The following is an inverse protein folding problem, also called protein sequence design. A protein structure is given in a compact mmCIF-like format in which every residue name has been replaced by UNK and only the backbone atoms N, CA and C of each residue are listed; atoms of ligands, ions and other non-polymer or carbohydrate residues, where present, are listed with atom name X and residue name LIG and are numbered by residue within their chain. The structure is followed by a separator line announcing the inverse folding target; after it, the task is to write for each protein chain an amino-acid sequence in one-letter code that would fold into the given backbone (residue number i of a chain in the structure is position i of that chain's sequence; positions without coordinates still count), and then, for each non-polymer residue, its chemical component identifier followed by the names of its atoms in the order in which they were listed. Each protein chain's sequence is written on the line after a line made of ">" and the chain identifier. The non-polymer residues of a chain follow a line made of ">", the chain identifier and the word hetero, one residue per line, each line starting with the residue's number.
data_IF_751041701922
#
_entry.id   IF_751041701922
#
_cell.length_a   1.000
_cell.length_b   1.000
_cell.length_c   1.000
_cell.angle_alpha   90.00
_cell.angle_beta   90.00
_cell.angle_gamma   90.00
#
_symmetry.space_group_name_H-M   'P 1'
#
loop_
_entity.id
_entity.type
_entity.pdbx_description
1 polymer ?
#
# COMPACT_ATOMS: atom_id res chain seq x y z
N UNK A 1 72.27 15.41 -30.33
CA UNK A 1 72.44 14.60 -31.14
C UNK A 1 70.78 13.97 -30.97
N UNK A 2 70.20 13.39 -31.93
CA UNK A 2 68.80 13.02 -32.24
C UNK A 2 68.16 11.94 -33.10
N UNK A 3 67.39 11.05 -32.33
CA UNK A 3 66.59 9.32 -32.99
C UNK A 3 65.35 9.28 -32.20
N UNK A 4 64.53 9.90 -32.53
CA UNK A 4 63.74 8.90 -33.45
C UNK A 4 62.90 7.71 -32.66
N UNK A 5 61.73 8.09 -32.67
CA UNK A 5 60.91 6.99 -32.55
C UNK A 5 60.35 5.89 -33.54
N UNK A 6 60.15 5.06 -33.06
CA UNK A 6 58.85 4.03 -33.57
C UNK A 6 57.70 3.84 -32.59
N UNK A 7 56.59 3.68 -33.44
CA UNK A 7 54.92 3.35 -32.82
C UNK A 7 55.19 1.59 -32.35
N UNK A 8 54.74 2.08 -31.17
CA UNK A 8 53.39 1.08 -30.98
C UNK A 8 52.17 1.89 -30.50
N UNK A 9 51.30 1.24 -31.46
CA UNK A 9 49.80 2.05 -32.35
C UNK A 9 48.61 1.08 -31.74
N UNK A 10 47.63 1.64 -30.78
CA UNK A 10 46.30 1.38 -30.92
C UNK A 10 45.95 0.03 -30.09
N UNK A 11 44.23 -0.02 -30.19
CA UNK A 11 43.41 0.81 -30.08
C UNK A 11 42.78 1.17 -28.26
N UNK A 12 42.53 2.72 -28.45
CA UNK A 12 41.95 2.90 -27.38
C UNK A 12 40.11 2.61 -27.66
N UNK A 13 40.11 1.48 -26.50
CA UNK A 13 38.92 1.05 -26.47
C UNK A 13 37.77 2.20 -26.20
N UNK A 14 37.24 2.92 -26.72
CA UNK A 14 36.03 3.72 -26.54
C UNK A 14 34.85 2.75 -26.60
N UNK A 15 34.60 2.25 -24.92
CA UNK A 15 33.22 1.64 -24.66
C UNK A 15 32.58 2.66 -23.59
N UNK A 16 31.07 2.48 -24.17
CA UNK A 16 29.98 3.69 -23.62
C UNK A 16 29.99 3.33 -22.40
N UNK A 17 30.05 4.50 -21.33
CA UNK A 17 28.84 4.74 -19.96
C UNK A 17 27.83 4.30 -20.38
N UNK A 18 26.73 2.83 -20.11
CA UNK A 18 25.64 3.23 -20.42
C UNK A 18 25.52 2.50 -19.21
N UNK A 19 25.14 2.46 -18.01
CA UNK A 19 24.58 2.09 -16.70
C UNK A 19 23.86 2.76 -15.54
N UNK A 20 24.05 4.15 -15.68
CA UNK A 20 23.91 5.52 -15.25
C UNK A 20 22.61 6.03 -15.70
N UNK A 21 21.68 5.60 -16.38
CA UNK A 21 20.43 5.25 -16.89
C UNK A 21 19.28 3.90 -16.66
N UNK A 22 19.04 3.95 -15.46
CA UNK A 22 18.41 2.73 -15.09
C UNK A 22 17.60 3.08 -13.56
N UNK A 23 17.66 4.18 -12.92
CA UNK A 23 17.49 4.74 -11.98
C UNK A 23 16.03 5.53 -12.05
N UNK A 24 15.70 6.03 -13.55
CA UNK A 24 14.63 7.11 -13.64
C UNK A 24 13.48 6.66 -14.66
N UNK A 25 13.79 5.36 -15.24
CA UNK A 25 12.77 4.94 -15.98
C UNK A 25 11.39 4.17 -14.73
N UNK A 26 11.57 3.70 -13.85
CA UNK A 26 10.27 3.75 -13.47
C UNK A 26 9.39 4.73 -13.04
N UNK A 27 9.58 5.34 -12.82
CA UNK A 27 8.50 6.79 -12.23
C UNK A 27 8.23 7.65 -13.87
N UNK A 28 8.30 6.71 -15.05
CA UNK A 28 7.59 7.14 -16.41
C UNK A 28 6.78 6.43 -17.05
N UNK A 29 6.32 5.08 -16.81
CA UNK A 29 5.62 4.17 -16.98
C UNK A 29 4.35 4.10 -16.99
N UNK A 30 3.90 4.90 -15.58
CA UNK A 30 2.45 4.95 -14.53
C UNK A 30 1.79 5.75 -15.27
N UNK A 31 2.97 6.77 -16.46
CA UNK A 31 1.37 7.71 -17.05
C UNK A 31 1.33 7.89 -18.77
N UNK A 32 1.25 6.60 -18.56
CA UNK A 32 1.72 6.09 -20.67
C UNK A 32 0.90 5.29 -21.49
N UNK A 33 -0.08 4.80 -20.57
CA UNK A 33 -1.12 3.52 -21.38
C UNK A 33 -2.58 3.75 -21.19
N UNK A 34 -2.98 5.26 -20.45
CA UNK A 34 -4.06 5.47 -20.41
C UNK A 34 -4.98 6.02 -21.87
N UNK A 35 -4.84 5.32 -22.69
CA UNK A 35 -4.93 5.71 -24.13
C UNK A 35 -5.47 4.42 -25.06
N UNK A 36 -6.72 4.15 -25.45
CA UNK A 36 -7.20 2.60 -25.87
C UNK A 36 -6.57 1.77 -25.71
N UNK A 37 -7.96 0.92 -24.74
CA UNK A 37 -9.57 0.41 -25.29
C UNK A 37 -10.30 -0.10 -24.48
N UNK A 38 -11.67 -0.82 -24.99
CA UNK A 38 -12.29 -0.04 -25.86
C UNK A 38 -13.87 -0.63 -24.81
N UNK A 39 -14.61 0.47 -26.30
CA UNK A 39 -16.41 0.49 -25.30
C UNK A 39 -17.14 0.17 -26.79
N UNK A 40 -18.18 -1.04 -26.88
CA UNK A 40 -18.67 -1.16 -25.88
C UNK A 40 -19.57 -2.45 -26.31
N UNK A 41 -20.22 -3.32 -26.06
CA UNK A 41 -21.70 -4.11 -25.97
C UNK A 41 -22.02 -5.25 -26.36
N UNK A 42 -22.54 -6.73 -25.96
CA UNK A 42 -23.36 -6.45 -25.36
C UNK A 42 -24.30 -8.07 -25.04
N UNK A 43 -24.94 -7.95 -24.24
CA UNK A 43 -26.31 -8.90 -24.08
C UNK A 43 -26.44 -10.41 -23.49
N UNK A 44 -27.21 -10.06 -22.70
CA UNK A 44 -27.50 -11.67 -21.44
C UNK A 44 -28.21 -12.31 -22.36
N UNK A 45 -28.66 -13.95 -21.90
CA UNK A 45 -30.13 -14.13 -21.29
C UNK A 45 -29.85 -15.13 -20.39
N UNK A 46 -30.51 -15.26 -19.46
CA UNK A 46 -31.55 -16.66 -18.75
C UNK A 46 -31.31 -18.12 -19.20
N UNK A 47 -31.40 -18.96 -17.69
CA UNK A 47 -32.51 -19.70 -16.77
C UNK A 47 -31.68 -21.16 -16.82
N UNK A 48 -32.30 -21.38 -15.68
CA UNK A 48 -32.57 -22.33 -15.30
C UNK A 48 -31.46 -23.73 -14.70
N UNK A 49 -31.59 -24.47 -13.88
CA UNK A 49 -31.07 -25.66 -13.19
C UNK A 49 -31.13 -25.95 -11.46
N UNK A 50 -32.40 -26.43 -11.50
CA UNK A 50 -32.90 -27.12 -10.00
C UNK A 50 -32.04 -28.13 -9.53
N UNK A 51 -31.83 -27.83 -8.00
CA UNK A 51 -31.64 -29.48 -7.09
C UNK A 51 -30.69 -29.64 -6.24
N UNK A 52 -31.46 -29.78 -4.78
CA UNK A 52 -30.70 -30.37 -3.71
C UNK A 52 -30.16 -29.77 -2.49
N UNK A 53 -30.81 -29.65 -1.60
CA UNK A 53 -30.58 -28.97 0.05
C UNK A 53 -29.92 -29.89 0.72
N UNK A 54 -29.73 -29.34 1.96
CA UNK A 54 -28.92 -29.71 2.90
C UNK A 54 -27.40 -29.79 2.72
N UNK A 55 -26.65 -28.46 3.36
CA UNK A 55 -25.97 -28.38 4.65
C UNK A 55 -25.67 -27.12 5.19
N UNK A 56 -26.48 -25.62 5.57
CA UNK A 56 -25.98 -24.60 6.04
C UNK A 56 -24.77 -24.67 6.73
N UNK A 57 -23.97 -24.82 6.54
CA UNK A 57 -22.77 -24.51 7.69
C UNK A 57 -22.43 -23.21 7.78
N UNK A 58 -22.50 -23.22 9.33
CA UNK A 58 -22.86 -21.60 9.70
C UNK A 58 -20.98 -20.94 9.05
N UNK A 59 -20.95 -20.49 8.53
CA UNK A 59 -19.34 -19.41 7.95
C UNK A 59 -19.38 -18.80 8.92
N UNK A 60 -18.46 -18.85 10.06
CA UNK A 60 -18.39 -17.94 11.17
C UNK A 60 -17.88 -16.70 10.67
N UNK A 61 -18.87 -16.17 10.30
CA UNK A 61 -18.67 -14.83 9.82
C UNK A 61 -17.80 -14.34 10.91
N UNK A 62 -16.30 -13.74 10.80
CA UNK A 62 -15.21 -12.73 11.41
C UNK A 62 -16.16 -11.73 12.25
N UNK A 63 -15.88 -11.80 12.90
CA UNK A 63 -16.71 -10.64 14.48
C UNK A 63 -16.64 -9.48 13.41
N UNK A 64 -17.90 -9.04 13.05
CA UNK A 64 -17.74 -7.37 11.89
C UNK A 64 -17.37 -6.36 13.09
N UNK A 65 -16.02 -6.25 12.50
CA UNK A 65 -15.06 -5.04 13.30
C UNK A 65 -15.83 -3.81 12.57
N UNK A 66 -16.70 -3.29 13.02
CA UNK A 66 -17.92 -1.93 12.99
C UNK A 66 -16.83 -0.94 12.16
N UNK A 67 -16.24 -0.73 10.96
CA UNK A 67 -15.91 0.36 10.86
C UNK A 67 -16.46 1.36 10.66
N UNK A 68 -16.22 2.50 11.14
CA UNK A 68 -16.25 4.11 10.76
C UNK A 68 -15.31 5.24 9.67
N UNK A 69 -16.06 5.33 8.63
CA UNK A 69 -15.05 5.99 8.00
C UNK A 69 -15.17 7.56 8.47
N UNK A 70 -13.54 8.06 8.52
CA UNK A 70 -13.65 9.49 8.97
C UNK A 70 -12.26 10.27 8.08
N UNK A 71 -12.58 11.34 7.16
CA UNK A 71 -12.18 12.13 6.98
C UNK A 71 -10.95 12.98 7.39
N UNK A 72 -9.09 12.61 7.21
CA UNK A 72 -8.65 12.79 7.60
C UNK A 72 -7.46 13.71 6.76
N UNK A 73 -7.50 14.78 7.08
CA UNK A 73 -6.43 15.69 5.63
C UNK A 73 -7.04 15.09 4.38
N UNK A 74 -6.30 14.40 3.54
CA UNK A 74 -6.54 13.98 2.05
C UNK A 74 -7.41 12.40 1.88
N UNK A 75 -7.42 12.08 2.31
CA UNK A 75 -8.04 10.63 2.54
C UNK A 75 -9.31 9.94 3.81
N UNK A 76 -9.97 9.43 4.07
CA UNK A 76 -10.93 8.59 4.29
C UNK A 76 -10.10 7.96 4.96
N UNK A 77 -9.85 7.38 6.93
CA UNK A 77 -9.83 6.23 6.83
C UNK A 77 -10.12 5.65 8.20
N UNK A 78 -9.65 4.68 8.45
CA UNK A 78 -10.57 3.26 9.16
C UNK A 78 -11.10 3.42 10.30
N UNK A 79 -11.78 3.55 10.96
CA UNK A 79 -12.24 3.75 12.92
C UNK A 79 -13.07 2.44 13.40
N UNK A 80 -12.01 2.03 14.48
CA UNK A 80 -13.23 0.69 14.81
C UNK A 80 -13.26 1.30 16.90
N UNK A 81 -14.47 0.83 17.34
CA UNK A 81 -14.45 0.83 18.69
C UNK A 81 -14.19 -0.11 19.25
N UNK A 82 -13.83 -1.37 18.76
CA UNK A 82 -13.33 -2.59 18.93
C UNK A 82 -11.77 -2.95 19.07
N UNK A 83 -11.40 -2.22 17.94
CA UNK A 83 -9.88 -1.84 17.50
C UNK A 83 -8.82 -0.74 17.26
N UNK A 84 -9.51 -0.04 18.00
CA UNK A 84 -8.85 1.36 18.16
C UNK A 84 -9.44 1.99 16.07
N UNK A 85 -8.33 3.31 16.50
CA UNK A 85 -7.52 3.77 17.28
C UNK A 85 -8.51 4.72 18.13
N UNK A 86 -8.39 4.39 19.55
CA UNK A 86 -8.94 5.22 21.26
C UNK A 86 -8.58 6.50 21.16
N UNK A 87 -7.09 6.96 20.87
CA UNK A 87 -6.86 7.83 21.26
C UNK A 87 -5.84 8.86 19.87
N UNK A 88 -6.56 10.12 20.42
CA UNK A 88 -6.14 11.21 18.99
C UNK A 88 -5.67 11.87 20.29
N UNK A 89 -4.46 12.67 19.58
CA UNK A 89 -3.38 13.44 19.54
C UNK A 89 -2.77 14.58 18.64
N UNK A 90 -3.54 15.56 17.99
CA UNK A 90 -3.41 16.54 17.08
C UNK A 90 -3.37 15.61 15.93
N UNK A 91 -2.00 15.30 15.17
CA UNK A 91 -2.06 14.01 13.94
C UNK A 91 -2.07 12.99 14.10
N UNK A 92 -1.35 12.60 15.63
CA UNK A 92 -1.42 11.43 15.70
C UNK A 92 -2.83 10.60 16.59
N UNK A 93 -2.61 9.04 15.87
CA UNK A 93 -3.39 8.09 16.64
C UNK A 93 -3.29 7.07 17.28
N UNK A 94 -3.47 6.59 17.82
CA UNK A 94 -3.01 5.91 19.50
C UNK A 94 -3.90 4.80 19.82
N UNK A 95 -3.24 3.37 20.19
CA UNK A 95 -4.10 3.13 21.55
C UNK A 95 -4.99 2.32 20.40
N UNK A 96 -4.07 1.36 19.17
CA UNK A 96 -4.72 0.24 18.57
C UNK A 96 -4.92 -1.30 19.46
N UNK A 97 -6.12 -1.94 19.22
CA UNK A 97 -5.95 -2.92 19.62
C UNK A 97 -4.86 -3.70 19.45
N UNK A 98 -4.26 -4.92 20.73
CA UNK A 98 -3.44 -6.15 20.58
C UNK A 98 -3.92 -6.97 19.86
N UNK A 99 -4.69 -7.02 18.73
CA UNK A 99 -5.05 -7.86 17.61
C UNK A 99 -4.75 -7.47 16.15
N UNK A 100 -5.18 -8.95 15.84
CA UNK A 100 -4.45 -8.83 14.24
C UNK A 100 -5.64 -7.19 13.31
N UNK A 101 -6.88 -7.47 13.41
CA UNK A 101 -7.11 -5.64 12.76
C UNK A 101 -7.19 -4.40 13.74
N UNK A 102 -6.39 -5.03 15.13
CA UNK A 102 -5.88 -3.41 15.29
C UNK A 102 -4.64 -3.14 14.83
N UNK A 103 -3.83 -4.44 14.74
CA UNK A 103 -2.49 -4.48 13.80
C UNK A 103 -2.78 -3.50 12.17
N UNK A 104 -3.72 -3.88 11.76
CA UNK A 104 -4.31 -3.52 10.21
C UNK A 104 -4.59 -2.20 10.29
N UNK A 105 -5.63 -1.95 10.95
CA UNK A 105 -5.81 -0.48 11.52
C UNK A 105 -4.49 0.64 12.22
N UNK A 106 -3.80 0.42 12.37
CA UNK A 106 -2.41 0.87 12.95
C UNK A 106 -1.81 0.90 11.74
N UNK A 107 -1.18 -0.24 11.17
CA UNK A 107 -0.35 -0.07 9.75
C UNK A 107 -0.96 1.21 8.57
N UNK A 108 -2.31 1.09 8.59
CA UNK A 108 -2.82 2.17 7.34
C UNK A 108 -3.46 3.11 8.49
N UNK A 109 -3.59 3.93 9.42
CA UNK A 109 -3.72 5.05 9.82
C UNK A 109 -2.30 5.48 10.41
N UNK A 110 -1.18 5.33 10.75
CA UNK A 110 0.25 5.74 11.04
C UNK A 110 0.34 6.12 9.32
N UNK A 111 1.03 5.24 8.52
CA UNK A 111 1.44 5.18 7.34
C UNK A 111 0.14 6.54 6.47
N UNK A 112 -0.52 6.62 6.48
CA UNK A 112 -1.34 7.45 6.01
C UNK A 112 -1.49 8.47 6.19
N UNK A 113 -1.40 9.08 7.90
CA UNK A 113 -1.68 10.04 8.10
C UNK A 113 -0.22 10.64 8.36
N UNK A 114 0.95 10.04 7.93
CA UNK A 114 2.65 10.50 7.60
C UNK A 114 2.25 11.13 5.99
N UNK A 115 1.50 10.57 5.37
CA UNK A 115 1.22 10.66 3.84
C UNK A 115 0.55 12.03 3.46
N UNK A 116 -0.45 12.46 4.55
CA UNK A 116 -1.60 13.33 4.55
C UNK A 116 -1.53 14.44 5.07
N UNK A 117 -0.88 14.13 6.07
CA UNK A 117 -0.80 15.81 7.37
C UNK A 117 0.47 16.25 6.65
N UNK A 118 0.42 17.52 7.63
CA UNK A 118 1.32 18.13 7.76
C UNK A 118 1.66 18.03 9.23
N UNK A 119 2.95 18.33 9.50
CA UNK A 119 3.22 18.70 11.11
C UNK A 119 3.57 17.18 11.82
N UNK A 120 3.78 16.04 11.30
CA UNK A 120 4.04 14.77 11.71
C UNK A 120 5.49 14.39 12.05
N UNK A 121 6.24 15.13 12.45
CA UNK A 121 7.77 14.82 13.19
C UNK A 121 6.95 13.97 14.72
N UNK A 122 6.39 13.93 15.40
CA UNK A 122 5.99 13.55 16.85
C UNK A 122 5.33 11.50 16.14
N UNK A 123 4.70 11.47 14.95
CA UNK A 123 4.36 10.08 14.90
C UNK A 123 5.67 9.27 14.07
N UNK A 124 6.85 10.49 13.41
CA UNK A 124 8.07 9.85 13.50
C UNK A 124 8.81 9.15 14.67
N UNK A 125 9.00 10.01 15.36
CA UNK A 125 9.59 10.25 16.99
C UNK A 125 9.03 8.84 17.39
N UNK A 126 7.46 8.59 17.77
CA UNK A 126 6.93 7.84 18.21
C UNK A 126 6.19 7.03 18.08
N UNK A 127 6.01 7.05 16.67
CA UNK A 127 4.74 5.43 16.20
C UNK A 127 5.74 5.21 14.80
N UNK A 128 7.10 5.32 14.57
CA UNK A 128 7.76 4.96 13.39
C UNK A 128 9.11 4.19 14.48
N UNK A 129 9.51 2.71 14.26
CA UNK A 129 10.71 2.14 14.58
C UNK A 129 11.10 1.51 12.93
N UNK A 130 12.25 1.39 12.85
CA UNK A 130 13.17 0.38 12.07
C UNK A 130 14.36 0.42 11.57
N UNK A 131 15.07 0.60 10.76
CA UNK A 131 16.52 0.76 10.17
C UNK A 131 16.45 2.18 9.62
N UNK A 132 17.33 3.00 9.91
CA UNK A 132 17.36 4.75 9.22
C UNK A 132 17.52 4.67 8.16
N UNK A 133 17.56 3.57 7.13
CA UNK A 133 17.69 3.79 5.85
C UNK A 133 16.15 3.43 5.41
N UNK A 134 15.73 2.46 6.13
CA UNK A 134 14.03 2.31 5.48
C UNK A 134 13.45 3.61 5.86
N UNK A 135 13.59 3.83 7.15
CA UNK A 135 12.66 5.14 7.51
C UNK A 135 12.76 6.40 6.45
N UNK A 136 14.35 6.90 6.35
CA UNK A 136 14.62 7.61 5.94
C UNK A 136 13.59 7.39 3.69
N UNK A 137 14.24 6.53 3.42
CA UNK A 137 13.39 6.02 2.13
C UNK A 137 11.92 5.92 2.57
N UNK A 138 11.22 5.88 3.25
CA UNK A 138 10.14 5.56 3.75
C UNK A 138 9.89 7.41 3.57
N UNK A 139 10.23 8.01 4.31
CA UNK A 139 10.48 9.76 4.46
C UNK A 139 10.10 10.75 3.06
N UNK A 140 11.08 10.11 2.14
CA UNK A 140 11.33 10.30 0.46
C UNK A 140 9.49 9.96 -0.33
N UNK A 141 9.44 8.53 -0.08
CA UNK A 141 8.04 8.25 -0.79
C UNK A 141 6.94 9.16 -0.25
N UNK A 142 6.78 9.26 1.14
CA UNK A 142 5.80 10.04 1.35
C UNK A 142 5.85 11.78 0.82
N UNK A 143 7.28 11.73 1.00
CA UNK A 143 7.53 13.41 -0.04
C UNK A 143 7.05 13.72 -1.65
N UNK A 144 7.73 12.48 -2.46
CA UNK A 144 7.56 12.10 -3.30
C UNK A 144 5.84 12.12 -3.93
N UNK A 145 4.82 11.74 -2.89
CA UNK A 145 3.54 11.17 -2.86
C UNK A 145 3.08 13.04 -2.87
N UNK A 146 3.83 13.50 -1.60
CA UNK A 146 2.93 14.75 -1.27
C UNK A 146 3.42 15.86 -2.29
N UNK A 147 4.19 15.74 -3.10
CA UNK A 147 4.96 16.52 -4.10
C UNK A 147 3.86 16.27 -5.63
N UNK A 148 3.38 15.00 -5.57
CA UNK A 148 2.75 14.48 -7.09
C UNK A 148 1.18 14.71 -6.82
N UNK A 149 0.84 15.31 -5.65
CA UNK A 149 -0.86 14.98 -5.51
C UNK A 149 -1.44 16.64 -5.63
N UNK A 150 -2.34 17.16 -6.80
CA UNK A 150 -3.04 18.37 -6.95
C UNK A 150 -3.49 18.93 -5.89
N UNK A 151 -3.60 20.03 -6.00
CA UNK A 151 -4.50 20.95 -4.30
C UNK A 151 -5.51 20.56 -3.82
N UNK A 152 -6.57 19.74 -5.03
CA UNK A 152 -7.68 19.58 -4.30
C UNK A 152 -8.35 17.57 -4.30
N UNK A 153 -6.97 17.48 -4.62
CA UNK A 153 -6.70 15.82 -5.05
C UNK A 153 -7.21 14.88 -3.90
N UNK A 154 -8.22 14.19 -3.31
CA UNK A 154 -8.12 13.22 -2.64
C UNK A 154 -7.70 12.24 -3.47
N UNK A 155 -7.12 11.35 -1.59
CA UNK A 155 -6.31 9.65 -2.40
C UNK A 155 -7.67 8.71 -2.19
N UNK A 156 -7.78 7.94 -3.22
CA UNK A 156 -8.79 6.90 -3.34
C UNK A 156 -8.79 5.91 -1.86
N UNK A 157 -10.02 5.47 -1.75
CA UNK A 157 -10.08 4.73 -0.27
C UNK A 157 -9.81 3.28 -0.54
N UNK A 158 -9.22 2.64 0.44
CA UNK A 158 -8.67 1.53 0.66
C UNK A 158 -9.65 0.41 0.86
N UNK A 159 -9.89 -0.89 -0.64
CA UNK A 159 -10.72 -1.54 -0.12
C UNK A 159 -10.98 -2.49 0.42
N UNK A 160 -10.08 -3.04 0.26
CA UNK A 160 -9.53 -4.57 1.09
C UNK A 160 -8.05 -4.19 1.54
N UNK A 161 -7.75 -5.37 2.83
CA UNK A 161 -6.46 -5.80 3.10
C UNK A 161 -6.37 -7.37 3.00
N UNK A 162 -5.14 -7.74 3.50
CA UNK A 162 -5.17 -9.45 3.29
C UNK A 162 -3.33 -9.52 4.46
N UNK A 163 -3.81 -10.32 5.49
CA UNK A 163 -1.98 -10.74 5.77
C UNK A 163 -0.93 -11.09 4.55
N UNK A 164 -0.58 -10.59 4.44
CA UNK A 164 1.36 -10.88 3.76
C UNK A 164 2.00 -12.13 4.36
N UNK A 165 1.94 -11.86 5.66
CA UNK A 165 2.78 -12.88 6.82
C UNK A 165 1.35 -12.95 7.64
N UNK A 166 1.64 -14.38 8.01
CA UNK A 166 0.74 -14.75 9.60
C UNK A 166 0.54 -14.14 10.48
N UNK A 167 -0.40 -13.40 11.39
CA UNK A 167 -0.36 -12.47 12.26
C UNK A 167 0.11 -13.17 13.63
N UNK A 168 1.04 -12.49 13.90
CA UNK A 168 1.62 -12.16 15.70
C UNK A 168 1.35 -12.19 16.53
N UNK A 169 1.46 -11.36 17.77
CA UNK A 169 1.22 -10.71 18.70
C UNK A 169 2.74 -9.73 19.02
N UNK A 170 3.80 -9.95 17.73
CA UNK A 170 5.19 -9.12 17.66
C UNK A 170 5.08 -8.03 16.58
N UNK A 171 4.71 -8.60 15.63
CA UNK A 171 4.62 -8.06 14.50
C UNK A 171 3.54 -8.85 13.48
N UNK A 172 2.73 -7.63 13.20
CA UNK A 172 1.98 -7.81 11.49
C UNK A 172 2.64 -6.99 9.90
N UNK A 173 2.02 -7.71 9.41
CA UNK A 173 2.67 -7.29 7.58
C UNK A 173 1.58 -7.36 6.90
N UNK A 174 0.60 -6.13 6.19
CA UNK A 174 -0.46 -6.21 5.79
C UNK A 174 -0.29 -5.68 4.40
N UNK A 175 -1.32 -6.59 3.08
CA UNK A 175 -1.24 -5.58 2.16
C UNK A 175 -2.40 -5.18 1.84
N UNK A 176 -3.07 -4.13 1.19
CA UNK A 176 -3.94 -3.30 1.06
C UNK A 176 -4.33 -2.88 -0.36
N UNK A 177 -5.36 -3.18 -1.03
CA UNK A 177 -5.78 -2.60 -2.27
C UNK A 177 -6.18 -1.45 -2.40
N UNK A 178 -5.88 -0.84 -2.74
CA UNK A 178 -6.45 1.00 -3.32
C UNK A 178 -6.46 0.68 -4.75
N UNK A 179 -7.77 1.47 -4.87
CA UNK A 179 -8.05 1.69 -6.55
C UNK A 179 -7.29 2.20 -7.11
N UNK A 180 -7.18 2.17 -8.39
CA UNK A 180 -6.31 3.45 -9.39
C UNK A 180 -7.92 3.80 -10.07
N UNK A 181 -6.98 4.78 -10.79
CA UNK A 181 -8.16 6.02 -11.44
C UNK A 181 -8.78 5.06 -12.86
N UNK A 182 -8.74 3.30 -12.77
CA UNK A 182 -9.38 2.46 -13.48
C UNK A 182 -10.12 1.33 -12.71
N UNK A 183 -11.12 1.32 -12.80
CA UNK A 183 -12.32 0.65 -12.73
C UNK A 183 -12.12 -0.91 -12.17
N UNK A 184 -10.77 -1.58 -13.03
CA UNK A 184 -10.67 -2.75 -13.39
C UNK A 184 -9.21 -3.20 -12.94
N UNK A 185 -8.34 -2.22 -11.63
CA UNK A 185 -7.06 -2.53 -11.45
C UNK A 185 -7.03 -1.46 -9.84
N UNK A 186 -6.20 -2.49 -8.50
CA UNK A 186 -5.72 -1.58 -7.92
C UNK A 186 -4.20 -1.56 -7.75
N UNK A 187 -3.75 -1.08 -6.91
CA UNK A 187 -2.57 -0.69 -6.15
C UNK A 187 -2.51 -1.45 -5.25
N UNK A 188 -1.84 -2.12 -5.15
CA UNK A 188 -1.23 -3.58 -3.72
C UNK A 188 -0.16 -2.50 -2.79
N UNK A 189 -0.44 -1.83 -1.75
CA UNK A 189 0.53 -1.72 -0.75
C UNK A 189 0.93 -2.22 0.62
N UNK A 190 1.92 -2.75 0.55
CA UNK A 190 2.11 -2.93 2.24
C UNK A 190 3.00 -2.00 3.47
N UNK A 191 2.08 -2.10 4.45
CA UNK A 191 2.84 -1.97 5.01
C UNK A 191 3.07 -2.78 6.61
N UNK A 192 3.81 -2.81 7.47
CA UNK A 192 3.82 -4.04 8.41
C UNK A 192 4.20 -3.02 9.51
N UNK A 193 3.94 -3.70 10.86
CA UNK A 193 3.82 -2.75 12.63
C UNK A 193 4.49 -4.04 13.45
N UNK A 194 5.01 -3.58 14.13
CA UNK A 194 5.71 -4.03 15.68
C UNK A 194 4.83 -3.86 16.40
N UNK A 195 4.82 -4.56 17.80
CA UNK A 195 3.84 -4.36 19.15
C UNK A 195 5.02 -3.80 19.80
N UNK A 196 5.07 -2.64 20.32
CA UNK A 196 6.47 -2.37 21.16
C UNK A 196 5.79 -1.11 22.04
N UNK A 197 5.92 -1.44 23.43
CA UNK A 197 5.62 -0.09 24.66
C UNK A 197 3.87 0.25 24.54
N UNK A 198 3.04 -0.73 24.71
CA UNK A 198 1.80 -1.08 24.31
C UNK A 198 1.01 -0.60 23.45
N UNK A 199 1.69 -0.10 22.09
CA UNK A 199 0.87 0.12 20.68
C UNK A 199 1.71 -0.55 19.52
N UNK A 200 1.11 -0.35 18.48
CA UNK A 200 1.54 -0.73 17.34
C UNK A 200 2.42 0.37 16.68
N UNK A 201 3.01 -0.21 16.16
CA UNK A 201 4.33 1.50 15.31
C UNK A 201 4.41 0.93 13.96
N UNK A 202 4.59 1.43 12.90
CA UNK A 202 4.82 1.44 11.60
C UNK A 202 6.52 1.00 11.90
N UNK A 203 6.85 -0.13 11.08
CA UNK A 203 8.23 -0.25 10.46
C UNK A 203 8.00 -0.54 9.27
N UNK A 204 8.67 0.57 8.48
CA UNK A 204 9.23 0.31 7.06
C UNK A 204 10.03 -0.77 6.81
N UNK A 205 10.02 -0.93 5.47
CA UNK A 205 10.65 -2.36 4.95
C UNK A 205 11.09 -3.79 5.66
N UNK A 206 9.84 -3.78 7.04
CA UNK A 206 9.94 -5.10 7.39
C UNK A 206 8.84 -5.89 6.40
N UNK A 207 9.40 -6.81 6.16
CA UNK A 207 9.37 -8.13 5.50
C UNK A 207 9.32 -7.91 3.72
N UNK A 208 9.96 -6.32 3.21
CA UNK A 208 10.07 -6.22 2.24
C UNK A 208 8.71 -5.50 1.46
N UNK A 209 8.57 -5.08 0.13
CA UNK A 209 7.64 -4.35 -0.41
C UNK A 209 6.36 -5.39 -0.81
N UNK A 210 5.11 -4.64 -0.90
CA UNK A 210 4.65 -5.56 -2.02
C UNK A 210 4.60 -5.93 -3.52
N UNK A 211 4.36 -7.11 -4.21
CA UNK A 211 4.44 -6.84 -5.71
C UNK A 211 3.98 -5.54 -6.25
N UNK A 212 4.69 -5.26 -7.15
CA UNK A 212 5.21 -3.45 -7.59
C UNK A 212 4.13 -3.65 -9.13
N UNK A 213 3.40 -4.30 -9.92
CA UNK A 213 2.74 -4.57 -10.59
C UNK A 213 0.82 -4.14 -9.91
N UNK A 214 -0.39 -3.50 -10.79
CA UNK A 214 -1.26 -3.63 -10.54
C UNK A 214 -1.95 -4.55 -10.64
N UNK A 215 -2.91 -5.01 -9.71
CA UNK A 215 -3.12 -6.45 -9.45
C UNK A 215 -5.09 -6.22 -10.21
N UNK A 216 -5.29 -6.80 -11.01
CA UNK A 216 -6.61 -6.57 -11.83
C UNK A 216 -7.93 -6.46 -10.50
N UNK A 217 -8.75 -5.99 -10.18
CA UNK A 217 -9.93 -5.66 -9.31
C UNK A 217 -10.49 -7.12 -9.18
N UNK A 218 -10.69 -7.72 -10.18
CA UNK A 218 -10.99 -9.24 -10.01
C UNK A 218 -10.59 -10.50 -9.44
N UNK A 219 -8.99 -10.04 -8.62
CA UNK A 219 -8.58 -10.74 -7.48
C UNK A 219 -8.97 -10.51 -5.98
N UNK A 220 -9.12 -9.34 -6.09
CA UNK A 220 -9.74 -8.95 -4.54
C UNK A 220 -10.97 -9.98 -4.05
N UNK A 221 -10.57 -10.76 -3.95
CA UNK A 221 -11.90 -12.12 -3.36
C UNK A 221 -11.03 -12.51 -2.26
N UNK A 222 -12.41 -13.27 -1.57
CA UNK A 222 -11.70 -14.03 0.04
C UNK A 222 -11.18 -15.64 -0.78
N UNK A 223 -10.92 -15.92 -1.80
CA UNK A 223 -10.42 -17.07 -2.20
C UNK A 223 -8.81 -16.92 -2.26
N UNK A 224 -8.77 -15.72 -2.53
CA UNK A 224 -7.08 -15.35 -2.45
C UNK A 224 -6.64 -14.50 -1.12
N UNK A 225 -7.44 -14.91 -0.04
CA UNK A 225 -7.62 -14.53 1.18
C UNK A 225 -7.36 -12.52 1.65
N UNK A 226 -8.24 -11.87 0.53
CA UNK A 226 -8.61 -10.67 0.85
C UNK A 226 -9.83 -10.47 1.60
N UNK A 227 -9.90 -9.52 2.57
CA UNK A 227 -11.04 -9.14 3.70
C UNK A 227 -11.03 -7.71 3.25
N UNK A 228 -12.39 -7.81 2.42
CA UNK A 228 -12.67 -5.78 1.99
C UNK A 228 -13.27 -5.38 3.77
N UNK A 229 -13.55 -3.93 3.24
CA UNK A 229 -13.39 -3.29 4.79
C UNK A 229 -15.07 -2.55 4.05
N UNK A 230 -15.59 -2.67 5.63
CA UNK A 230 -17.03 -2.43 5.43
C UNK A 230 -17.42 -0.99 4.66
N UNK A 231 -18.52 -1.19 3.86
CA UNK A 231 -18.86 0.05 3.71
C UNK A 231 -17.81 0.79 2.04
N UNK A 232 -16.70 0.10 2.23
CA UNK A 232 -15.85 0.21 1.03
C UNK A 232 -16.31 0.58 -0.67
N UNK A 233 -17.00 -0.33 -1.40
CA UNK A 233 -17.71 -0.34 -2.16
C UNK A 233 -19.17 0.56 -2.20
N UNK A 234 -19.47 1.13 -2.90
CA UNK A 234 -20.44 1.83 -2.79
C UNK A 234 -20.67 2.55 -4.54
#
# INVERSE_FOLDING_TARGET
>A
MSFTTPEFRRPQATGPRRTILALVAVCTVLVAFLVATIVVVSQRDTNDGDGGGTSIETVTQAPSTAITWQVVGRAELPFSEAAGPYELDGVSARGFAHTEIGAVLAAWQIALRLSVLSGTDDIYERQVVGDREAVDAFRLSVADLQASLEPDQQLPRVVAWRSARPYSDYAASTDFAVPTDSDDAVTVIRFSVVWIGGDWKLQPGLYGDAPADEVPQAEISAERGWHLFEGALQ
#
